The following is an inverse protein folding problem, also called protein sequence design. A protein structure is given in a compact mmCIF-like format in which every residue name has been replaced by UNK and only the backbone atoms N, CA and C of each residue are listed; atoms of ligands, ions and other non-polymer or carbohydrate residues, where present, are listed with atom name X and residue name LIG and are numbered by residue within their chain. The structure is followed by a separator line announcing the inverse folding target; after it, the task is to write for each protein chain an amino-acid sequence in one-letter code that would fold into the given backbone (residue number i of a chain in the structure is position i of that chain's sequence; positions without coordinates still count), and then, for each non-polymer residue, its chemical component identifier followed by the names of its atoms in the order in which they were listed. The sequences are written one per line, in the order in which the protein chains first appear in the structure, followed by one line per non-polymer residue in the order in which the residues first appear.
data_IF_292295140946
#
_entry.id   IF_292295140946
#
_cell.length_a   1.000
_cell.length_b   1.000
_cell.length_c   1.000
_cell.angle_alpha   90.00
_cell.angle_beta   90.00
_cell.angle_gamma   90.00
#
_symmetry.space_group_name_H-M   'P 1'
#
loop_
_entity.id
_entity.type
_entity.pdbx_description
1 polymer ?
2 non-polymer ?
3 non-polymer ?
4 water ?
#
# COMPACT_ATOMS: atom_id res chain seq x y z
N UNK A 4 -23.68 -7.66 12.22
CA UNK A 4 -24.39 -6.93 11.17
C UNK A 4 -23.87 -5.50 10.95
N UNK A 5 -23.81 -4.71 12.01
CA UNK A 5 -23.58 -3.28 11.94
C UNK A 5 -22.16 -2.91 12.33
N UNK A 6 -21.55 -2.03 11.56
CA UNK A 6 -20.26 -1.46 11.90
C UNK A 6 -20.44 -0.27 12.83
N UNK A 7 -19.39 0.15 13.55
CA UNK A 7 -19.53 1.32 14.41
C UNK A 7 -19.92 2.56 13.62
N UNK A 8 -20.64 3.45 14.27
CA UNK A 8 -21.19 4.62 13.58
C UNK A 8 -20.11 5.53 13.02
N UNK A 9 -18.94 5.57 13.66
CA UNK A 9 -17.85 6.44 13.21
C UNK A 9 -16.83 5.70 12.37
N UNK A 10 -17.16 4.52 11.86
CA UNK A 10 -16.21 3.76 11.04
C UNK A 10 -15.82 4.56 9.81
N UNK A 11 -14.58 4.43 9.39
CA UNK A 11 -14.07 5.11 8.21
C UNK A 11 -14.32 4.21 7.00
N UNK A 12 -14.98 4.74 5.97
CA UNK A 12 -15.28 4.02 4.74
C UNK A 12 -14.64 4.79 3.61
N UNK A 13 -13.67 4.17 2.94
CA UNK A 13 -13.00 4.89 1.88
C UNK A 13 -12.59 4.01 0.73
N UNK A 14 -11.93 4.65 -0.23
CA UNK A 14 -11.24 3.97 -1.31
C UNK A 14 -9.85 4.56 -1.40
N UNK A 15 -8.94 3.85 -2.06
CA UNK A 15 -7.52 4.20 -2.03
C UNK A 15 -6.93 4.21 -3.43
N UNK A 16 -5.94 5.09 -3.61
CA UNK A 16 -5.13 5.20 -4.82
C UNK A 16 -3.69 5.49 -4.40
N UNK A 17 -2.80 5.61 -5.40
CA UNK A 17 -1.43 6.03 -5.22
C UNK A 17 -1.07 6.95 -6.39
N UNK A 18 -0.17 7.90 -6.12
CA UNK A 18 0.08 9.00 -7.04
C UNK A 18 0.54 8.53 -8.42
N UNK A 19 1.57 7.68 -8.49
CA UNK A 19 2.06 7.29 -9.81
C UNK A 19 1.01 6.45 -10.56
N UNK A 20 0.15 5.75 -9.83
CA UNK A 20 -0.81 4.90 -10.49
C UNK A 20 -1.93 5.68 -11.16
N UNK A 21 -2.20 6.92 -10.71
CA UNK A 21 -3.35 7.67 -11.19
C UNK A 21 -3.05 9.04 -11.80
N UNK A 22 -1.98 9.71 -11.38
CA UNK A 22 -1.92 11.17 -11.59
C UNK A 22 -1.64 11.55 -13.04
N UNK A 23 -0.73 10.86 -13.71
CA UNK A 23 -0.25 11.38 -14.97
C UNK A 23 0.49 12.68 -14.75
N UNK A 24 0.47 13.55 -15.77
CA UNK A 24 1.10 14.88 -15.67
C UNK A 24 2.52 14.78 -15.15
N UNK A 25 3.28 13.86 -15.74
CA UNK A 25 4.56 13.46 -15.16
C UNK A 25 5.63 14.54 -15.27
N UNK A 26 5.49 15.49 -16.18
CA UNK A 26 6.45 16.59 -16.32
C UNK A 26 5.88 17.94 -15.95
N UNK A 27 4.68 18.00 -15.39
CA UNK A 27 4.01 19.26 -15.18
C UNK A 27 4.38 19.85 -13.84
N UNK A 28 4.44 21.19 -13.80
CA UNK A 28 4.57 21.95 -12.56
C UNK A 28 5.81 21.54 -11.75
N UNK A 29 6.92 21.32 -12.45
CA UNK A 29 8.18 21.10 -11.80
C UNK A 29 8.45 19.69 -11.32
N UNK A 30 7.58 18.72 -11.62
CA UNK A 30 7.80 17.36 -11.14
C UNK A 30 9.11 16.78 -11.66
N UNK A 31 9.86 16.14 -10.77
CA UNK A 31 11.08 15.46 -11.16
C UNK A 31 10.81 14.06 -11.66
N UNK A 32 11.89 13.34 -11.91
CA UNK A 32 11.82 11.98 -12.44
C UNK A 32 11.86 11.02 -11.27
N UNK A 33 10.94 10.05 -11.26
CA UNK A 33 10.95 9.00 -10.24
C UNK A 33 11.50 7.70 -10.83
N UNK A 34 11.85 6.78 -9.93
CA UNK A 34 12.31 5.47 -10.37
C UNK A 34 11.27 4.76 -11.23
N UNK A 35 9.99 5.05 -11.04
CA UNK A 35 8.95 4.41 -11.85
C UNK A 35 8.80 5.03 -13.23
N UNK A 36 9.17 6.31 -13.39
CA UNK A 36 9.30 6.86 -14.73
C UNK A 36 10.40 6.14 -15.50
N UNK A 37 11.57 6.02 -14.87
CA UNK A 37 12.70 5.33 -15.49
C UNK A 37 12.34 3.90 -15.82
N UNK A 38 11.73 3.19 -14.88
CA UNK A 38 11.45 1.77 -15.04
C UNK A 38 10.40 1.54 -16.11
N UNK A 39 9.31 2.32 -16.07
CA UNK A 39 8.26 2.06 -17.06
C UNK A 39 8.69 2.45 -18.47
N UNK A 40 9.67 3.33 -18.62
CA UNK A 40 10.20 3.68 -19.94
C UNK A 40 11.36 2.80 -20.38
N UNK A 41 11.66 1.77 -19.61
CA UNK A 41 12.68 0.79 -20.00
C UNK A 41 12.02 -0.32 -20.78
N UNK A 42 12.46 -0.60 -22.01
CA UNK A 42 11.79 -1.62 -22.82
C UNK A 42 11.68 -2.96 -22.10
N UNK A 43 10.48 -3.53 -22.13
CA UNK A 43 10.24 -4.85 -21.62
C UNK A 43 9.84 -4.95 -20.15
N UNK A 44 9.89 -3.85 -19.39
CA UNK A 44 9.61 -3.96 -17.97
C UNK A 44 8.12 -4.00 -17.64
N UNK A 45 7.29 -3.38 -18.48
CA UNK A 45 5.84 -3.34 -18.25
C UNK A 45 5.17 -4.29 -19.24
N UNK A 46 4.22 -5.10 -18.75
CA UNK A 46 3.71 -6.23 -19.53
C UNK A 46 3.04 -5.81 -20.83
N UNK A 47 2.47 -4.62 -20.90
CA UNK A 47 1.66 -4.20 -22.03
C UNK A 47 2.21 -2.94 -22.70
N UNK A 48 3.45 -2.56 -22.43
CA UNK A 48 4.04 -1.42 -23.08
C UNK A 48 3.50 -0.07 -22.66
N UNK A 49 2.76 0.01 -21.56
CA UNK A 49 2.23 1.27 -21.08
C UNK A 49 3.14 1.86 -20.00
N UNK A 50 2.87 3.12 -19.67
CA UNK A 50 3.59 3.84 -18.63
C UNK A 50 2.57 4.61 -17.80
N UNK A 51 3.06 5.28 -16.76
CA UNK A 51 2.20 6.18 -16.01
C UNK A 51 2.19 7.61 -16.50
N UNK A 52 2.59 7.86 -17.75
CA UNK A 52 2.71 9.23 -18.22
C UNK A 52 1.38 9.97 -18.16
N UNK A 53 0.28 9.28 -18.48
CA UNK A 53 -1.07 9.84 -18.41
C UNK A 53 -1.89 9.17 -17.32
N UNK A 54 -1.87 7.83 -17.27
CA UNK A 54 -2.63 7.06 -16.29
C UNK A 54 -4.10 7.50 -16.30
N UNK A 55 -4.63 7.95 -15.16
CA UNK A 55 -6.01 8.40 -15.10
C UNK A 55 -6.13 9.91 -15.22
N UNK A 56 -5.00 10.59 -15.41
CA UNK A 56 -4.98 12.05 -15.50
C UNK A 56 -5.55 12.72 -14.25
N UNK A 57 -5.39 12.07 -13.08
CA UNK A 57 -5.99 12.58 -11.86
C UNK A 57 -5.29 13.83 -11.33
N UNK A 58 -4.10 14.17 -11.82
CA UNK A 58 -3.52 15.46 -11.47
C UNK A 58 -4.44 16.58 -11.93
N UNK A 59 -5.05 16.42 -13.10
CA UNK A 59 -6.00 17.40 -13.61
C UNK A 59 -7.44 17.07 -13.26
N UNK A 60 -7.77 15.79 -13.09
CA UNK A 60 -9.15 15.34 -12.97
C UNK A 60 -9.51 14.90 -11.57
N UNK A 61 -8.78 15.35 -10.55
CA UNK A 61 -9.11 14.93 -9.20
C UNK A 61 -10.53 15.37 -8.80
N UNK A 62 -11.06 16.41 -9.43
CA UNK A 62 -12.44 16.80 -9.17
C UNK A 62 -13.43 15.71 -9.55
N UNK A 63 -13.16 15.01 -10.67
CA UNK A 63 -14.00 13.89 -11.04
C UNK A 63 -13.86 12.75 -10.04
N UNK A 64 -12.64 12.52 -9.55
CA UNK A 64 -12.44 11.48 -8.55
C UNK A 64 -13.23 11.79 -7.29
N UNK A 65 -13.24 13.07 -6.88
CA UNK A 65 -14.04 13.47 -5.73
C UNK A 65 -15.51 13.24 -5.99
N UNK A 66 -15.98 13.53 -7.20
CA UNK A 66 -17.37 13.25 -7.54
C UNK A 66 -17.70 11.78 -7.39
N UNK A 67 -16.77 10.90 -7.74
CA UNK A 67 -17.02 9.46 -7.58
C UNK A 67 -17.09 9.09 -6.11
N UNK A 68 -16.15 9.57 -5.30
CA UNK A 68 -16.18 9.29 -3.87
C UNK A 68 -17.49 9.75 -3.25
N UNK A 69 -17.97 10.93 -3.65
CA UNK A 69 -19.24 11.44 -3.15
C UNK A 69 -20.40 10.56 -3.59
N UNK A 70 -20.40 10.14 -4.85
CA UNK A 70 -21.48 9.31 -5.37
C UNK A 70 -21.52 7.97 -4.65
N UNK A 71 -20.37 7.49 -4.18
CA UNK A 71 -20.30 6.22 -3.46
C UNK A 71 -20.62 6.37 -1.98
N UNK A 72 -20.80 7.60 -1.50
CA UNK A 72 -21.11 7.83 -0.10
C UNK A 72 -19.97 7.54 0.84
N UNK A 73 -18.73 7.59 0.37
CA UNK A 73 -17.56 7.36 1.20
C UNK A 73 -17.33 8.57 2.11
N UNK A 74 -16.62 8.34 3.21
CA UNK A 74 -16.26 9.45 4.10
C UNK A 74 -14.76 9.70 4.19
N UNK A 75 -13.95 9.00 3.41
CA UNK A 75 -12.50 9.18 3.47
C UNK A 75 -11.91 8.78 2.13
N UNK A 76 -10.71 9.31 1.87
CA UNK A 76 -9.98 8.99 0.65
C UNK A 76 -8.52 8.80 1.05
N UNK A 77 -7.97 7.63 0.73
CA UNK A 77 -6.55 7.37 0.96
C UNK A 77 -5.82 7.57 -0.36
N UNK A 78 -4.84 8.46 -0.35
CA UNK A 78 -4.09 8.78 -1.56
C UNK A 78 -2.66 9.05 -1.14
N UNK A 79 -1.76 9.10 -2.10
CA UNK A 79 -0.37 9.40 -1.78
C UNK A 79 0.08 10.71 -2.39
N UNK A 80 1.09 11.29 -1.76
CA UNK A 80 1.75 12.48 -2.27
C UNK A 80 3.01 12.05 -2.99
N UNK A 81 3.24 12.61 -4.16
CA UNK A 81 4.40 12.26 -4.98
C UNK A 81 5.61 13.06 -4.53
N UNK A 82 6.56 12.40 -3.86
CA UNK A 82 7.83 13.04 -3.52
C UNK A 82 8.46 13.79 -4.69
N UNK A 83 8.48 13.27 -5.92
CA UNK A 83 9.05 14.04 -7.03
C UNK A 83 8.37 15.37 -7.31
N UNK A 84 7.12 15.57 -6.89
CA UNK A 84 6.50 16.88 -7.05
C UNK A 84 6.88 17.84 -5.94
N UNK A 85 7.31 17.33 -4.79
CA UNK A 85 7.58 18.17 -3.62
C UNK A 85 9.05 18.55 -3.54
N UNK A 86 9.93 17.58 -3.72
CA UNK A 86 11.38 17.79 -3.74
C UNK A 86 11.89 17.12 -5.00
N UNK A 87 11.88 17.81 -6.13
CA UNK A 87 12.18 17.15 -7.41
C UNK A 87 13.56 16.52 -7.48
N UNK A 88 14.55 17.06 -6.75
CA UNK A 88 15.87 16.46 -6.73
C UNK A 88 16.03 15.42 -5.64
N UNK A 89 14.97 15.12 -4.89
CA UNK A 89 15.05 14.13 -3.84
C UNK A 89 15.52 14.74 -2.54
N UNK A 90 16.71 15.32 -2.57
CA UNK A 90 17.25 16.13 -1.49
C UNK A 90 17.62 17.46 -2.12
N UNK A 91 17.02 18.53 -1.63
CA UNK A 91 17.24 19.83 -2.21
C UNK A 91 16.08 20.73 -1.92
N UNK A 92 15.94 21.79 -2.70
CA UNK A 92 14.88 22.77 -2.43
C UNK A 92 13.51 22.17 -2.67
N UNK A 93 12.53 22.75 -1.99
CA UNK A 93 11.16 22.34 -2.22
C UNK A 93 10.61 22.99 -3.49
N UNK A 94 9.58 22.38 -4.05
CA UNK A 94 8.86 22.90 -5.20
C UNK A 94 7.51 23.36 -4.67
N UNK A 95 7.40 24.67 -4.39
CA UNK A 95 6.16 25.14 -3.77
C UNK A 95 4.94 24.85 -4.64
N UNK A 96 5.10 24.85 -5.96
CA UNK A 96 3.97 24.54 -6.84
C UNK A 96 3.40 23.15 -6.57
N UNK A 97 4.26 22.18 -6.21
CA UNK A 97 3.75 20.85 -5.89
C UNK A 97 2.97 20.84 -4.59
N UNK A 98 3.47 21.54 -3.58
CA UNK A 98 2.74 21.64 -2.31
C UNK A 98 1.42 22.35 -2.50
N UNK A 99 1.38 23.40 -3.33
CA UNK A 99 0.14 24.13 -3.53
C UNK A 99 -0.91 23.25 -4.18
N UNK A 100 -0.50 22.39 -5.11
CA UNK A 100 -1.46 21.48 -5.74
C UNK A 100 -2.14 20.58 -4.72
N UNK A 101 -1.35 19.93 -3.86
CA UNK A 101 -1.96 19.06 -2.86
C UNK A 101 -2.73 19.84 -1.81
N UNK A 102 -2.33 21.08 -1.52
CA UNK A 102 -3.12 21.91 -0.61
C UNK A 102 -4.51 22.16 -1.17
N UNK A 103 -4.60 22.50 -2.46
CA UNK A 103 -5.91 22.70 -3.10
C UNK A 103 -6.72 21.40 -3.11
N UNK A 104 -6.08 20.28 -3.45
CA UNK A 104 -6.76 18.99 -3.42
C UNK A 104 -7.32 18.67 -2.06
N UNK A 105 -6.53 18.90 -1.00
CA UNK A 105 -7.00 18.64 0.35
C UNK A 105 -8.21 19.53 0.69
N UNK A 106 -8.17 20.80 0.27
CA UNK A 106 -9.31 21.67 0.54
C UNK A 106 -10.54 21.21 -0.23
N UNK A 107 -10.36 20.71 -1.44
CA UNK A 107 -11.49 20.18 -2.21
C UNK A 107 -12.08 18.94 -1.54
N UNK A 108 -11.22 18.08 -0.99
CA UNK A 108 -11.70 16.90 -0.28
C UNK A 108 -12.49 17.28 0.96
N UNK A 109 -11.93 18.17 1.78
CA UNK A 109 -12.60 18.58 3.00
C UNK A 109 -13.91 19.29 2.68
N UNK A 110 -13.94 20.09 1.61
CA UNK A 110 -15.18 20.74 1.22
C UNK A 110 -16.26 19.75 0.85
N UNK A 111 -15.88 18.56 0.38
CA UNK A 111 -16.82 17.51 0.03
C UNK A 111 -17.12 16.58 1.21
N UNK A 112 -16.55 16.83 2.38
CA UNK A 112 -16.79 15.98 3.53
C UNK A 112 -16.02 14.69 3.52
N UNK A 113 -14.87 14.65 2.85
CA UNK A 113 -14.03 13.45 2.78
C UNK A 113 -12.76 13.69 3.59
N UNK A 114 -12.50 12.81 4.53
CA UNK A 114 -11.29 12.91 5.33
C UNK A 114 -10.08 12.39 4.54
N UNK A 115 -9.02 13.19 4.38
CA UNK A 115 -7.82 12.72 3.67
C UNK A 115 -7.00 11.80 4.56
N UNK A 116 -6.63 10.63 4.04
CA UNK A 116 -5.68 9.73 4.68
C UNK A 116 -4.48 9.68 3.77
N UNK A 117 -3.39 10.32 4.15
CA UNK A 117 -2.30 10.58 3.21
C UNK A 117 -1.16 9.60 3.44
N UNK A 118 -0.67 8.99 2.36
CA UNK A 118 0.55 8.19 2.37
C UNK A 118 1.69 9.06 1.83
N UNK A 119 2.79 9.15 2.58
CA UNK A 119 3.92 9.95 2.12
C UNK A 119 4.72 9.24 1.03
N UNK A 120 4.93 7.94 1.14
CA UNK A 120 5.77 7.20 0.20
C UNK A 120 5.02 5.98 -0.32
N UNK A 121 4.63 6.05 -1.59
CA UNK A 121 4.01 4.92 -2.27
C UNK A 121 4.82 4.63 -3.53
N UNK A 122 6.13 4.46 -3.36
CA UNK A 122 7.06 3.73 -4.22
C UNK A 122 7.78 4.62 -5.23
N UNK A 123 7.42 5.90 -5.32
CA UNK A 123 7.95 6.80 -6.35
C UNK A 123 9.17 7.58 -5.86
N UNK A 124 10.23 6.84 -5.54
CA UNK A 124 11.49 7.46 -5.11
C UNK A 124 12.03 8.37 -6.20
N UNK A 125 12.42 9.60 -5.88
CA UNK A 125 13.11 10.42 -6.88
C UNK A 125 14.34 9.73 -7.44
N UNK A 126 14.45 9.74 -8.77
CA UNK A 126 15.58 9.11 -9.43
C UNK A 126 16.94 9.62 -8.98
N UNK A 127 17.15 10.91 -8.71
CA UNK A 127 18.49 11.32 -8.23
C UNK A 127 18.93 10.62 -6.97
N UNK A 128 17.99 10.20 -6.11
CA UNK A 128 18.38 9.45 -4.92
C UNK A 128 18.78 8.03 -5.27
N UNK A 129 18.09 7.41 -6.24
CA UNK A 129 18.46 6.08 -6.69
C UNK A 129 19.84 6.10 -7.35
N UNK A 130 20.19 7.21 -8.00
CA UNK A 130 21.52 7.34 -8.60
C UNK A 130 22.60 7.30 -7.53
N UNK A 131 22.25 7.60 -6.28
CA UNK A 131 23.15 7.51 -5.14
C UNK A 131 22.78 6.34 -4.23
N UNK A 132 22.35 5.24 -4.84
CA UNK A 132 22.04 3.93 -4.25
C UNK A 132 20.62 3.80 -3.70
N UNK A 133 19.83 4.88 -3.69
CA UNK A 133 18.42 4.74 -3.33
C UNK A 133 18.27 4.24 -1.92
N UNK A 134 17.38 3.26 -1.73
CA UNK A 134 17.19 2.73 -0.39
C UNK A 134 18.36 1.89 0.10
N UNK A 135 19.36 1.66 -0.76
CA UNK A 135 20.60 1.07 -0.30
C UNK A 135 21.50 2.00 0.47
N UNK A 136 21.12 3.27 0.63
CA UNK A 136 21.92 4.27 1.32
C UNK A 136 21.17 4.83 2.52
N UNK A 137 21.86 4.89 3.67
CA UNK A 137 21.28 5.52 4.86
C UNK A 137 20.87 6.97 4.60
N UNK A 138 21.58 7.66 3.71
CA UNK A 138 21.26 9.06 3.45
C UNK A 138 19.85 9.22 2.93
N UNK A 139 19.33 8.22 2.24
CA UNK A 139 17.96 8.32 1.72
C UNK A 139 16.95 8.34 2.86
N UNK A 140 17.24 7.61 3.94
CA UNK A 140 16.35 7.65 5.11
C UNK A 140 16.32 9.05 5.71
N UNK A 141 17.48 9.72 5.76
CA UNK A 141 17.52 11.05 6.35
C UNK A 141 16.72 12.04 5.53
N UNK A 142 16.89 12.00 4.19
CA UNK A 142 16.19 12.97 3.37
C UNK A 142 14.71 12.65 3.23
N UNK A 143 14.31 11.38 3.40
CA UNK A 143 12.89 11.06 3.49
C UNK A 143 12.26 11.76 4.68
N UNK A 144 12.94 11.77 5.83
CA UNK A 144 12.42 12.47 7.00
C UNK A 144 12.30 13.96 6.73
N UNK A 145 13.24 14.54 5.98
CA UNK A 145 13.16 15.96 5.63
C UNK A 145 11.93 16.26 4.79
N UNK A 146 11.66 15.39 3.81
CA UNK A 146 10.46 15.49 2.97
C UNK A 146 9.20 15.39 3.81
N UNK A 147 9.16 14.44 4.75
CA UNK A 147 8.00 14.30 5.62
C UNK A 147 7.75 15.57 6.42
N UNK A 148 8.82 16.18 6.94
CA UNK A 148 8.72 17.43 7.69
C UNK A 148 8.08 18.53 6.85
N UNK A 149 8.58 18.69 5.62
CA UNK A 149 8.11 19.73 4.71
C UNK A 149 6.61 19.59 4.46
N UNK A 150 6.16 18.36 4.20
CA UNK A 150 4.76 18.16 3.85
C UNK A 150 3.85 18.40 5.04
N UNK A 151 4.23 17.90 6.22
CA UNK A 151 3.39 18.08 7.40
C UNK A 151 3.29 19.56 7.80
N UNK A 152 4.37 20.32 7.60
CA UNK A 152 4.32 21.74 7.95
C UNK A 152 3.23 22.45 7.16
N UNK A 153 3.02 22.06 5.92
CA UNK A 153 2.09 22.77 5.05
C UNK A 153 0.69 22.18 5.04
N UNK A 154 0.54 20.86 5.25
CA UNK A 154 -0.77 20.23 5.18
C UNK A 154 -1.28 19.74 6.52
N UNK A 155 -0.44 19.73 7.57
CA UNK A 155 -0.80 19.17 8.85
C UNK A 155 -1.79 19.99 9.65
N UNK A 156 -2.11 21.21 9.20
CA UNK A 156 -3.21 21.95 9.80
C UNK A 156 -4.57 21.36 9.44
N UNK A 157 -4.63 20.53 8.40
CA UNK A 157 -5.89 20.00 7.87
C UNK A 157 -5.93 18.49 7.81
N UNK A 158 -4.78 17.82 7.73
CA UNK A 158 -4.71 16.37 7.62
C UNK A 158 -4.19 15.85 8.95
N UNK A 159 -4.99 15.02 9.62
CA UNK A 159 -4.54 14.41 10.87
C UNK A 159 -3.95 13.01 10.69
N UNK A 160 -4.37 12.27 9.66
CA UNK A 160 -4.03 10.85 9.55
C UNK A 160 -3.04 10.66 8.42
N UNK A 161 -1.84 10.24 8.78
CA UNK A 161 -0.71 10.13 7.87
C UNK A 161 -0.11 8.75 7.99
N UNK A 162 0.31 8.18 6.87
CA UNK A 162 1.15 7.00 6.89
C UNK A 162 2.48 7.37 6.24
N UNK A 163 3.58 6.86 6.80
CA UNK A 163 4.90 7.10 6.24
C UNK A 163 5.09 6.32 4.95
N UNK A 164 5.12 4.98 5.06
CA UNK A 164 5.39 4.10 3.94
C UNK A 164 4.19 3.23 3.62
N UNK A 165 4.04 2.92 2.34
CA UNK A 165 3.16 1.86 1.87
C UNK A 165 3.99 0.64 1.49
N UNK A 166 3.81 -0.46 2.22
CA UNK A 166 4.36 -1.77 1.82
C UNK A 166 5.87 -1.76 1.62
N UNK A 167 6.65 -1.53 2.67
CA UNK A 167 8.11 -1.59 2.51
C UNK A 167 8.62 -2.93 2.02
N UNK A 168 7.92 -4.03 2.31
CA UNK A 168 8.38 -5.31 1.79
C UNK A 168 8.45 -5.29 0.26
N UNK A 169 7.43 -4.71 -0.40
CA UNK A 169 7.46 -4.62 -1.85
C UNK A 169 8.62 -3.74 -2.33
N UNK A 170 8.76 -2.55 -1.75
CA UNK A 170 9.83 -1.66 -2.19
C UNK A 170 11.19 -2.33 -2.09
N UNK A 171 11.44 -3.03 -0.99
CA UNK A 171 12.73 -3.66 -0.77
C UNK A 171 12.88 -4.93 -1.59
N UNK A 172 11.93 -5.86 -1.46
CA UNK A 172 12.12 -7.18 -2.05
C UNK A 172 11.78 -7.23 -3.53
N UNK A 173 10.67 -6.61 -3.95
CA UNK A 173 10.37 -6.60 -5.38
C UNK A 173 11.26 -5.61 -6.12
N UNK A 174 11.67 -4.51 -5.48
CA UNK A 174 12.47 -3.53 -6.18
C UNK A 174 13.97 -3.77 -6.21
N UNK A 175 14.51 -4.41 -5.18
CA UNK A 175 15.97 -4.58 -5.07
C UNK A 175 16.43 -6.03 -5.07
N UNK A 176 15.56 -6.99 -4.78
CA UNK A 176 15.95 -8.40 -4.75
C UNK A 176 15.40 -9.19 -5.93
N UNK A 177 14.10 -9.11 -6.19
CA UNK A 177 13.52 -9.89 -7.28
C UNK A 177 13.50 -9.14 -8.60
N UNK A 178 13.70 -7.82 -8.58
CA UNK A 178 13.84 -7.04 -9.80
C UNK A 178 12.59 -6.83 -10.61
N UNK A 179 11.40 -7.13 -10.06
CA UNK A 179 10.17 -7.00 -10.83
C UNK A 179 9.56 -5.61 -10.73
N UNK A 180 9.92 -4.85 -9.70
CA UNK A 180 9.47 -3.48 -9.54
C UNK A 180 10.67 -2.55 -9.58
N UNK A 181 10.40 -1.26 -9.78
CA UNK A 181 11.47 -0.28 -9.80
C UNK A 181 12.21 -0.26 -8.46
N UNK A 182 13.54 -0.06 -8.46
CA UNK A 182 14.40 0.22 -9.61
C UNK A 182 14.80 -1.01 -10.43
N UNK A 183 14.56 -2.22 -9.93
CA UNK A 183 14.79 -3.42 -10.72
C UNK A 183 16.09 -4.15 -10.46
N UNK A 184 16.67 -4.01 -9.27
CA UNK A 184 17.89 -4.74 -8.95
C UNK A 184 17.55 -6.15 -8.49
N UNK A 185 18.57 -7.02 -8.52
CA UNK A 185 18.38 -8.44 -8.23
C UNK A 185 19.49 -8.91 -7.29
N UNK A 186 19.48 -8.43 -6.06
CA UNK A 186 20.55 -8.77 -5.12
C UNK A 186 19.95 -8.83 -3.73
N UNK A 187 20.05 -10.01 -3.09
CA UNK A 187 19.40 -10.19 -1.79
C UNK A 187 19.96 -9.24 -0.74
N UNK A 188 21.29 -9.07 -0.71
CA UNK A 188 21.89 -8.18 0.29
C UNK A 188 21.38 -6.74 0.11
N UNK A 189 21.27 -6.29 -1.13
CA UNK A 189 20.68 -4.98 -1.43
C UNK A 189 19.25 -4.90 -0.94
N UNK A 190 18.46 -5.95 -1.17
CA UNK A 190 17.07 -5.92 -0.72
C UNK A 190 16.96 -5.83 0.78
N UNK A 191 17.81 -6.56 1.51
CA UNK A 191 17.74 -6.52 2.95
C UNK A 191 18.28 -5.21 3.50
N UNK A 192 19.31 -4.65 2.87
CA UNK A 192 19.77 -3.32 3.25
C UNK A 192 18.67 -2.28 3.01
N UNK A 193 17.98 -2.38 1.86
CA UNK A 193 16.87 -1.48 1.58
C UNK A 193 15.77 -1.60 2.63
N UNK A 194 15.46 -2.83 3.07
CA UNK A 194 14.41 -2.99 4.08
C UNK A 194 14.77 -2.27 5.36
N UNK A 195 16.06 -2.30 5.74
CA UNK A 195 16.48 -1.62 6.96
C UNK A 195 16.40 -0.10 6.80
N UNK A 196 16.84 0.43 5.66
CA UNK A 196 16.82 1.88 5.47
C UNK A 196 15.40 2.40 5.29
N UNK A 197 14.50 1.60 4.73
CA UNK A 197 13.10 1.98 4.71
C UNK A 197 12.54 2.10 6.12
N UNK A 198 12.81 1.10 6.97
CA UNK A 198 12.32 1.17 8.34
C UNK A 198 12.96 2.33 9.09
N UNK A 199 14.25 2.56 8.88
CA UNK A 199 14.92 3.69 9.51
C UNK A 199 14.32 5.01 9.03
N UNK A 200 14.07 5.13 7.73
CA UNK A 200 13.42 6.33 7.22
C UNK A 200 12.06 6.55 7.84
N UNK A 201 11.28 5.47 7.98
CA UNK A 201 10.01 5.55 8.69
C UNK A 201 10.20 6.12 10.10
N UNK A 202 11.14 5.54 10.85
CA UNK A 202 11.31 5.97 12.24
C UNK A 202 11.77 7.42 12.36
N UNK A 203 12.71 7.83 11.50
CA UNK A 203 13.14 9.22 11.49
C UNK A 203 12.00 10.14 11.09
N UNK A 204 11.17 9.72 10.14
CA UNK A 204 10.08 10.58 9.68
C UNK A 204 9.02 10.75 10.76
N UNK A 205 8.73 9.69 11.52
CA UNK A 205 7.75 9.83 12.59
C UNK A 205 8.17 10.93 13.56
N UNK A 206 9.43 10.90 14.00
CA UNK A 206 9.92 11.92 14.92
C UNK A 206 9.91 13.30 14.28
N UNK A 207 10.34 13.40 13.02
CA UNK A 207 10.33 14.69 12.35
C UNK A 207 8.91 15.23 12.22
N UNK A 208 7.95 14.36 11.92
CA UNK A 208 6.59 14.85 11.70
C UNK A 208 5.97 15.36 12.99
N UNK A 209 6.21 14.67 14.11
CA UNK A 209 5.67 15.11 15.39
C UNK A 209 6.24 16.48 15.78
N UNK A 210 7.51 16.73 15.45
CA UNK A 210 8.11 18.01 15.80
C UNK A 210 7.60 19.13 14.90
N UNK A 211 7.30 18.84 13.63
CA UNK A 211 6.87 19.83 12.67
C UNK A 211 5.36 20.07 12.67
N UNK A 212 4.61 19.22 13.34
CA UNK A 212 3.16 19.21 13.20
C UNK A 212 2.53 20.44 13.86
N UNK A 213 1.62 21.13 13.19
CA UNK A 213 0.89 22.23 13.85
C UNK A 213 -0.18 21.78 14.82
N UNK A 214 -0.53 20.50 14.83
CA UNK A 214 -1.49 19.94 15.75
C UNK A 214 -1.11 18.48 15.96
N UNK A 215 -1.66 17.82 16.98
CA UNK A 215 -1.37 16.39 17.15
C UNK A 215 -1.81 15.60 15.92
N UNK A 216 -0.96 14.68 15.50
CA UNK A 216 -1.21 13.85 14.33
C UNK A 216 -1.41 12.40 14.74
N UNK A 217 -2.07 11.65 13.87
CA UNK A 217 -2.23 10.20 14.03
C UNK A 217 -1.40 9.54 12.94
N UNK A 218 -0.22 9.04 13.31
CA UNK A 218 0.77 8.57 12.35
C UNK A 218 0.82 7.05 12.38
N UNK A 219 0.78 6.45 11.18
CA UNK A 219 0.89 5.01 11.06
C UNK A 219 1.86 4.62 9.95
N UNK A 220 1.93 3.31 9.71
CA UNK A 220 2.63 2.73 8.57
C UNK A 220 1.68 1.70 8.00
N UNK A 221 1.85 1.38 6.72
CA UNK A 221 0.96 0.46 6.02
C UNK A 221 1.79 -0.73 5.57
N UNK A 222 1.42 -1.94 6.02
CA UNK A 222 2.15 -3.15 5.70
C UNK A 222 1.25 -4.11 4.95
N UNK A 223 1.80 -4.76 3.92
CA UNK A 223 1.15 -5.94 3.35
C UNK A 223 1.49 -7.13 4.21
N UNK A 224 0.47 -7.85 4.62
CA UNK A 224 0.65 -9.04 5.45
C UNK A 224 -0.01 -10.24 4.77
N UNK A 225 0.63 -11.39 4.88
CA UNK A 225 0.14 -12.62 4.25
C UNK A 225 0.09 -13.70 5.31
N UNK A 226 -1.09 -14.13 5.73
CA UNK A 226 -1.15 -15.26 6.67
C UNK A 226 -0.65 -16.52 5.99
N UNK A 227 0.16 -17.27 6.73
CA UNK A 227 0.83 -18.42 6.15
C UNK A 227 0.40 -19.69 6.89
N UNK A 228 0.20 -20.77 6.14
CA UNK A 228 -0.32 -22.02 6.69
C UNK A 228 0.53 -23.16 6.15
N UNK A 229 1.00 -24.06 7.01
CA UNK A 229 1.78 -25.19 6.51
C UNK A 229 0.90 -26.14 5.72
N UNK A 230 1.47 -26.68 4.64
CA UNK A 230 0.72 -27.61 3.80
C UNK A 230 0.45 -28.92 4.53
N UNK A 231 1.30 -29.29 5.49
CA UNK A 231 1.09 -30.46 6.33
C UNK A 231 1.72 -30.16 7.68
N UNK A 232 1.58 -31.08 8.62
CA UNK A 232 2.21 -30.88 9.91
C UNK A 232 3.63 -31.45 10.00
N UNK A 233 4.23 -31.84 8.88
CA UNK A 233 5.60 -32.34 8.93
C UNK A 233 6.54 -31.23 9.39
N UNK A 234 7.65 -31.57 10.05
CA UNK A 234 8.61 -30.54 10.45
C UNK A 234 9.06 -29.66 9.29
N UNK A 235 9.23 -30.25 8.10
CA UNK A 235 9.73 -29.48 6.96
C UNK A 235 8.70 -28.46 6.51
N UNK A 236 7.42 -28.85 6.44
CA UNK A 236 6.40 -27.92 5.97
C UNK A 236 6.11 -26.85 7.01
N UNK A 237 6.10 -27.22 8.29
CA UNK A 237 5.91 -26.20 9.32
C UNK A 237 7.06 -25.21 9.32
N UNK A 238 8.29 -25.69 9.15
CA UNK A 238 9.44 -24.79 9.11
C UNK A 238 9.36 -23.86 7.90
N UNK A 239 8.93 -24.38 6.75
CA UNK A 239 8.76 -23.55 5.56
C UNK A 239 7.73 -22.45 5.81
N UNK A 240 6.62 -22.78 6.47
CA UNK A 240 5.62 -21.76 6.78
C UNK A 240 6.18 -20.70 7.72
N UNK A 241 6.96 -21.12 8.73
CA UNK A 241 7.56 -20.13 9.62
C UNK A 241 8.54 -19.24 8.87
N UNK A 242 9.34 -19.82 7.98
CA UNK A 242 10.30 -19.03 7.22
C UNK A 242 9.59 -18.00 6.35
N UNK A 243 8.52 -18.42 5.65
CA UNK A 243 7.80 -17.47 4.82
C UNK A 243 7.14 -16.40 5.66
N UNK A 244 6.57 -16.79 6.80
CA UNK A 244 5.98 -15.81 7.72
C UNK A 244 7.02 -14.81 8.19
N UNK A 245 8.26 -15.28 8.43
CA UNK A 245 9.31 -14.36 8.82
C UNK A 245 9.74 -13.45 7.69
N UNK A 246 9.80 -14.01 6.47
CA UNK A 246 10.25 -13.27 5.28
C UNK A 246 9.33 -12.08 4.98
N UNK A 247 8.02 -12.27 5.05
CA UNK A 247 7.06 -11.22 4.70
C UNK A 247 6.60 -10.43 5.91
N UNK A 248 6.20 -11.12 6.98
CA UNK A 248 5.47 -10.47 8.07
C UNK A 248 6.37 -10.05 9.23
N UNK A 249 7.08 -11.00 9.84
CA UNK A 249 7.75 -10.69 11.09
C UNK A 249 8.97 -9.81 10.89
N UNK A 250 9.58 -9.87 9.70
CA UNK A 250 10.75 -9.04 9.42
C UNK A 250 10.44 -7.57 9.61
N UNK A 251 9.19 -7.16 9.33
CA UNK A 251 8.77 -5.78 9.52
C UNK A 251 8.02 -5.57 10.84
N UNK A 252 7.15 -6.50 11.23
CA UNK A 252 6.36 -6.30 12.45
C UNK A 252 7.24 -6.24 13.69
N UNK A 253 8.22 -7.16 13.79
CA UNK A 253 9.02 -7.24 15.02
C UNK A 253 9.83 -5.98 15.28
N UNK A 254 10.60 -5.44 14.33
CA UNK A 254 11.34 -4.21 14.65
C UNK A 254 10.42 -3.03 14.97
N UNK A 255 9.27 -2.92 14.29
CA UNK A 255 8.34 -1.85 14.61
C UNK A 255 7.81 -1.99 16.03
N UNK A 256 7.69 -3.22 16.51
CA UNK A 256 7.17 -3.47 17.85
C UNK A 256 8.24 -3.40 18.93
N UNK A 257 9.46 -3.02 18.56
CA UNK A 257 10.54 -2.94 19.53
C UNK A 257 11.15 -4.26 19.90
N UNK A 258 11.02 -5.28 19.05
CA UNK A 258 11.51 -6.62 19.31
C UNK A 258 12.75 -6.98 18.49
N UNK A 259 13.35 -6.01 17.80
CA UNK A 259 14.45 -6.28 16.91
C UNK A 259 14.03 -7.09 15.70
N UNK A 260 15.01 -7.44 14.86
CA UNK A 260 14.73 -8.35 13.77
C UNK A 260 14.58 -9.77 14.32
N UNK A 261 13.72 -10.58 13.71
CA UNK A 261 13.50 -11.95 14.22
C UNK A 261 14.78 -12.78 14.09
N UNK A 262 15.16 -13.42 15.20
CA UNK A 262 16.43 -14.13 15.25
C UNK A 262 16.47 -15.28 14.25
N UNK A 263 15.35 -15.98 14.05
CA UNK A 263 15.36 -17.09 13.12
C UNK A 263 15.66 -16.64 11.70
N UNK A 264 15.19 -15.44 11.32
CA UNK A 264 15.50 -14.91 9.99
C UNK A 264 16.92 -14.38 9.90
N UNK A 265 17.42 -13.76 10.98
CA UNK A 265 18.82 -13.37 11.00
C UNK A 265 19.74 -14.57 10.82
N UNK A 266 19.42 -15.69 11.49
CA UNK A 266 20.23 -16.89 11.29
C UNK A 266 20.12 -17.41 9.87
N UNK A 267 18.91 -17.37 9.30
CA UNK A 267 18.70 -17.89 7.95
C UNK A 267 19.41 -17.03 6.91
N UNK A 268 19.34 -15.69 7.07
CA UNK A 268 19.97 -14.82 6.10
C UNK A 268 21.49 -14.80 6.23
N UNK A 269 22.00 -15.03 7.43
CA UNK A 269 23.45 -15.09 7.61
C UNK A 269 24.12 -13.77 7.32
N UNK A 270 25.18 -13.82 6.51
CA UNK A 270 25.95 -12.63 6.19
C UNK A 270 25.20 -11.63 5.33
N UNK A 271 24.10 -12.04 4.69
CA UNK A 271 23.31 -11.11 3.90
C UNK A 271 22.50 -10.15 4.76
N UNK A 272 22.32 -10.45 6.05
CA UNK A 272 21.52 -9.61 6.91
C UNK A 272 22.17 -8.24 7.07
N UNK A 273 21.38 -7.18 7.26
CA UNK A 273 21.95 -5.85 7.41
C UNK A 273 22.61 -5.68 8.78
N UNK A 274 23.52 -4.71 8.84
CA UNK A 274 24.16 -4.31 10.09
C UNK A 274 23.21 -3.36 10.81
N UNK A 275 22.64 -3.81 11.92
CA UNK A 275 21.65 -3.05 12.66
C UNK A 275 22.18 -2.81 14.07
N UNK A 276 22.76 -1.63 14.31
CA UNK A 276 23.14 -1.26 15.65
C UNK A 276 21.89 -0.91 16.47
N UNK A 277 21.96 -1.04 17.80
CA UNK A 277 20.76 -0.80 18.62
C UNK A 277 20.17 0.58 18.48
N UNK A 278 20.98 1.58 18.12
CA UNK A 278 20.45 2.94 17.96
C UNK A 278 19.43 2.99 16.82
N UNK A 279 19.70 2.28 15.72
CA UNK A 279 18.75 2.23 14.61
C UNK A 279 17.44 1.58 15.05
N UNK A 280 17.54 0.45 15.75
CA UNK A 280 16.34 -0.27 16.15
C UNK A 280 15.47 0.56 17.09
N UNK A 281 16.08 1.38 17.94
CA UNK A 281 15.30 2.26 18.80
C UNK A 281 14.53 3.27 17.98
N UNK A 282 15.17 3.80 16.93
CA UNK A 282 14.53 4.78 16.06
C UNK A 282 13.37 4.15 15.30
N UNK A 283 13.55 2.90 14.84
CA UNK A 283 12.54 2.22 14.04
C UNK A 283 11.27 2.00 14.85
N UNK A 284 11.41 1.82 16.16
CA UNK A 284 10.30 1.50 17.05
C UNK A 284 9.59 2.74 17.58
N UNK A 285 9.68 3.86 16.88
CA UNK A 285 8.98 5.07 17.28
C UNK A 285 7.49 4.77 17.47
N UNK A 286 6.88 5.21 18.57
CA UNK A 286 5.48 4.84 18.81
C UNK A 286 4.57 5.34 17.69
N UNK A 287 3.65 4.46 17.30
CA UNK A 287 2.69 4.74 16.22
C UNK A 287 1.30 4.85 16.80
N UNK A 288 0.46 5.62 16.11
CA UNK A 288 -0.93 5.80 16.52
C UNK A 288 -1.90 4.83 15.87
N UNK A 289 -1.48 4.15 14.81
CA UNK A 289 -2.32 3.15 14.14
C UNK A 289 -1.45 2.34 13.20
N UNK A 290 -1.97 1.19 12.77
CA UNK A 290 -1.30 0.36 11.78
C UNK A 290 -2.28 0.08 10.66
N UNK A 291 -1.82 0.20 9.42
CA UNK A 291 -2.62 -0.14 8.26
C UNK A 291 -2.26 -1.52 7.74
N UNK A 292 -3.29 -2.34 7.52
CA UNK A 292 -3.13 -3.69 7.01
C UNK A 292 -3.61 -3.72 5.57
N UNK A 293 -2.71 -4.12 4.68
CA UNK A 293 -3.06 -4.41 3.29
C UNK A 293 -3.12 -5.92 3.17
N UNK A 294 -4.29 -6.42 2.76
CA UNK A 294 -4.56 -7.85 2.72
C UNK A 294 -5.16 -8.24 1.38
N UNK A 295 -4.53 -9.22 0.75
CA UNK A 295 -4.97 -9.80 -0.51
C UNK A 295 -5.02 -11.32 -0.43
N UNK A 296 -3.95 -11.99 0.02
CA UNK A 296 -4.02 -13.44 -0.10
C UNK A 296 -3.45 -14.17 1.11
N UNK A 297 -3.51 -15.49 1.06
CA UNK A 297 -2.79 -16.32 2.01
C UNK A 297 -1.62 -16.96 1.30
N UNK A 298 -0.81 -17.66 2.09
CA UNK A 298 0.28 -18.50 1.58
C UNK A 298 0.09 -19.86 2.24
N UNK A 299 -0.23 -20.88 1.44
CA UNK A 299 -0.17 -22.25 1.93
C UNK A 299 1.18 -22.81 1.50
N UNK A 300 2.09 -22.99 2.45
CA UNK A 300 3.50 -23.17 2.16
C UNK A 300 3.89 -24.64 2.23
N UNK A 301 4.66 -25.07 1.24
CA UNK A 301 5.31 -26.37 1.24
C UNK A 301 6.81 -26.14 1.19
N UNK A 302 7.56 -27.03 1.84
CA UNK A 302 9.01 -26.93 1.83
C UNK A 302 9.53 -27.10 0.41
N UNK A 303 10.43 -26.19 0.00
CA UNK A 303 11.02 -26.21 -1.33
C UNK A 303 12.51 -25.94 -1.20
N UNK A 304 13.30 -26.95 -0.82
CA UNK A 304 14.73 -26.72 -0.60
C UNK A 304 15.49 -26.32 -1.84
N UNK A 305 15.08 -26.80 -3.02
CA UNK A 305 15.75 -26.42 -4.25
C UNK A 305 15.40 -25.00 -4.68
N UNK A 306 14.18 -24.56 -4.41
CA UNK A 306 13.75 -23.24 -4.82
C UNK A 306 14.57 -22.16 -4.10
N UNK A 307 14.46 -20.93 -4.60
CA UNK A 307 15.20 -19.82 -4.03
C UNK A 307 14.60 -19.43 -2.68
N UNK A 308 15.24 -18.47 -2.04
CA UNK A 308 14.81 -18.03 -0.71
C UNK A 308 13.38 -17.51 -0.78
N UNK A 309 12.57 -17.73 0.28
CA UNK A 309 12.92 -18.42 1.52
C UNK A 309 12.65 -19.92 1.47
N UNK A 310 12.78 -20.53 0.29
CA UNK A 310 12.66 -21.98 0.11
C UNK A 310 11.30 -22.50 0.57
N UNK A 311 10.25 -21.80 0.16
CA UNK A 311 8.88 -22.19 0.43
C UNK A 311 8.06 -21.86 -0.80
N UNK A 312 7.29 -22.82 -1.29
CA UNK A 312 6.48 -22.63 -2.48
C UNK A 312 5.00 -22.72 -2.13
N UNK A 313 4.19 -22.03 -2.93
CA UNK A 313 2.75 -21.96 -2.69
C UNK A 313 2.08 -23.21 -3.21
N UNK A 314 1.20 -23.79 -2.38
CA UNK A 314 0.39 -24.93 -2.78
C UNK A 314 -0.97 -24.38 -3.21
N UNK A 315 -1.18 -24.28 -4.52
CA UNK A 315 -2.43 -23.75 -5.05
C UNK A 315 -3.60 -24.62 -4.61
N UNK A 316 -4.71 -23.96 -4.30
CA UNK A 316 -5.95 -24.66 -3.95
C UNK A 316 -6.93 -24.44 -5.09
N UNK A 317 -7.10 -25.41 -6.01
CA UNK A 317 -8.02 -25.22 -7.14
C UNK A 317 -9.49 -25.21 -6.75
N UNK A 318 -9.82 -25.48 -5.49
CA UNK A 318 -11.20 -25.40 -5.02
C UNK A 318 -11.60 -24.01 -4.58
N UNK A 319 -10.61 -23.11 -4.33
CA UNK A 319 -10.91 -21.74 -3.93
C UNK A 319 -11.12 -20.86 -5.17
N UNK A 320 -11.90 -19.79 -5.03
CA UNK A 320 -12.06 -18.86 -6.15
C UNK A 320 -10.75 -18.14 -6.44
N UNK A 321 -10.57 -17.79 -7.72
CA UNK A 321 -9.42 -17.02 -8.15
C UNK A 321 -9.90 -15.81 -8.94
N UNK A 322 -9.17 -14.70 -8.79
CA UNK A 322 -9.42 -13.49 -9.56
C UNK A 322 -8.52 -13.51 -10.79
N UNK A 323 -8.32 -12.36 -11.42
CA UNK A 323 -7.40 -12.30 -12.56
C UNK A 323 -5.96 -12.58 -12.17
N UNK A 324 -5.58 -12.34 -10.90
CA UNK A 324 -4.20 -12.51 -10.49
C UNK A 324 -3.99 -13.15 -9.11
N UNK A 325 -5.04 -13.48 -8.35
CA UNK A 325 -4.86 -13.90 -6.97
C UNK A 325 -5.84 -15.00 -6.57
N UNK A 326 -5.49 -15.73 -5.51
CA UNK A 326 -6.38 -16.68 -4.86
C UNK A 326 -7.20 -15.93 -3.81
N UNK A 327 -8.47 -16.30 -3.65
CA UNK A 327 -9.37 -15.63 -2.71
C UNK A 327 -9.50 -16.49 -1.46
N UNK A 328 -9.18 -15.92 -0.29
CA UNK A 328 -9.27 -16.64 0.98
C UNK A 328 -9.67 -15.63 2.04
N UNK A 329 -10.95 -15.32 2.16
CA UNK A 329 -11.36 -14.23 3.07
C UNK A 329 -11.03 -14.52 4.53
N UNK A 330 -11.07 -15.79 4.93
CA UNK A 330 -10.84 -16.12 6.33
C UNK A 330 -9.45 -15.74 6.79
N UNK A 331 -8.49 -15.60 5.86
CA UNK A 331 -7.15 -15.19 6.24
C UNK A 331 -7.11 -13.78 6.77
N UNK A 332 -8.06 -12.93 6.36
CA UNK A 332 -8.14 -11.59 6.92
C UNK A 332 -8.51 -11.63 8.41
N UNK A 333 -9.48 -12.47 8.78
CA UNK A 333 -9.77 -12.68 10.18
C UNK A 333 -8.54 -13.18 10.92
N UNK A 334 -7.87 -14.19 10.37
CA UNK A 334 -6.72 -14.78 11.06
C UNK A 334 -5.63 -13.73 11.31
N UNK A 335 -5.29 -12.94 10.30
CA UNK A 335 -4.19 -11.99 10.49
C UNK A 335 -4.58 -10.90 11.47
N UNK A 336 -5.83 -10.47 11.47
CA UNK A 336 -6.25 -9.43 12.40
C UNK A 336 -6.25 -9.93 13.83
N UNK A 337 -6.71 -11.17 14.05
CA UNK A 337 -6.65 -11.74 15.39
C UNK A 337 -5.22 -11.87 15.87
N UNK A 338 -4.32 -12.29 14.97
CA UNK A 338 -2.92 -12.40 15.34
C UNK A 338 -2.36 -11.06 15.76
N UNK A 339 -2.63 -10.01 14.97
CA UNK A 339 -2.15 -8.67 15.33
C UNK A 339 -2.72 -8.22 16.68
N UNK A 340 -4.01 -8.42 16.89
CA UNK A 340 -4.65 -7.99 18.13
C UNK A 340 -4.05 -8.70 19.33
N UNK A 341 -3.79 -9.99 19.21
CA UNK A 341 -3.35 -10.79 20.35
C UNK A 341 -1.86 -10.69 20.58
N UNK A 342 -1.07 -10.62 19.52
CA UNK A 342 0.37 -10.85 19.62
C UNK A 342 1.23 -9.61 19.45
N UNK A 343 0.66 -8.51 18.99
CA UNK A 343 1.44 -7.31 18.71
C UNK A 343 0.78 -6.10 19.36
N UNK A 344 1.52 -5.00 19.55
CA UNK A 344 1.00 -3.88 20.32
C UNK A 344 0.23 -2.83 19.54
N UNK A 345 0.16 -2.95 18.22
CA UNK A 345 -0.38 -1.87 17.39
C UNK A 345 -1.90 -1.81 17.50
N UNK A 346 -2.43 -0.61 17.74
CA UNK A 346 -3.87 -0.39 17.73
C UNK A 346 -4.13 1.10 17.73
N UNK A 347 -5.20 1.56 17.11
CA UNK A 347 -6.16 0.77 16.35
C UNK A 347 -5.62 0.36 14.99
N UNK A 348 -6.39 -0.44 14.28
CA UNK A 348 -6.03 -0.97 12.98
C UNK A 348 -7.00 -0.45 11.93
N UNK A 349 -6.48 -0.25 10.72
CA UNK A 349 -7.28 0.07 9.56
C UNK A 349 -6.96 -0.94 8.48
N UNK A 350 -7.95 -1.33 7.69
CA UNK A 350 -7.70 -2.06 6.47
C UNK A 350 -7.45 -1.02 5.39
N UNK A 351 -6.20 -0.87 4.97
CA UNK A 351 -5.83 0.20 4.06
C UNK A 351 -5.81 -0.23 2.60
N UNK A 352 -5.98 -1.52 2.31
CA UNK A 352 -6.06 -1.99 0.93
C UNK A 352 -6.71 -3.35 0.93
N UNK A 353 -7.79 -3.51 0.17
CA UNK A 353 -8.44 -4.80 -0.02
C UNK A 353 -9.25 -4.68 -1.30
N UNK A 354 -9.04 -5.59 -2.23
CA UNK A 354 -9.72 -5.50 -3.52
C UNK A 354 -9.22 -6.59 -4.42
N UNK A 355 -9.76 -6.61 -5.65
CA UNK A 355 -9.39 -7.65 -6.59
C UNK A 355 -9.45 -7.14 -8.02
N UNK A 356 -8.70 -7.82 -8.87
CA UNK A 356 -8.64 -7.55 -10.30
C UNK A 356 -9.46 -8.56 -11.07
N UNK A 357 -10.17 -8.09 -12.08
CA UNK A 357 -11.00 -8.94 -12.93
C UNK A 357 -10.88 -8.45 -14.36
N UNK A 358 -11.34 -9.28 -15.29
CA UNK A 358 -11.36 -8.90 -16.70
C UNK A 358 -12.66 -8.12 -16.99
N UNK A 359 -12.72 -6.93 -16.43
CA UNK A 359 -13.93 -6.12 -16.53
C UNK A 359 -14.11 -5.58 -17.93
N UNK A 360 -15.37 -5.53 -18.36
CA UNK A 360 -15.72 -4.88 -19.62
C UNK A 360 -17.05 -4.15 -19.43
N UNK A 361 -17.28 -3.17 -20.30
CA UNK A 361 -18.56 -2.48 -20.32
C UNK A 361 -19.55 -3.33 -21.12
N UNK A 362 -20.66 -3.70 -20.49
CA UNK A 362 -21.68 -4.50 -21.13
C UNK A 362 -22.56 -3.66 -22.06
N UNK A 363 -23.45 -4.34 -22.79
CA UNK A 363 -24.30 -3.64 -23.74
C UNK A 363 -25.15 -2.57 -23.08
N UNK A 364 -25.58 -2.79 -21.84
CA UNK A 364 -26.43 -1.85 -21.14
C UNK A 364 -25.66 -0.66 -20.60
N UNK A 365 -24.33 -0.67 -20.65
CA UNK A 365 -23.51 0.41 -20.16
C UNK A 365 -22.91 0.18 -18.79
N UNK A 366 -23.39 -0.81 -18.04
CA UNK A 366 -22.81 -1.11 -16.75
C UNK A 366 -21.66 -2.09 -16.85
N UNK A 367 -21.00 -2.31 -15.71
CA UNK A 367 -19.93 -3.28 -15.58
C UNK A 367 -20.40 -4.29 -14.54
N UNK A 368 -20.67 -5.52 -14.97
CA UNK A 368 -21.30 -6.52 -14.12
C UNK A 368 -20.24 -7.38 -13.46
N UNK A 369 -19.62 -6.83 -12.44
CA UNK A 369 -18.46 -7.46 -11.79
C UNK A 369 -18.88 -8.20 -10.52
N UNK A 370 -19.72 -9.22 -10.71
CA UNK A 370 -20.26 -9.95 -9.57
C UNK A 370 -19.21 -10.57 -8.67
N UNK A 371 -18.09 -11.03 -9.24
CA UNK A 371 -17.04 -11.60 -8.40
C UNK A 371 -16.46 -10.55 -7.45
N UNK A 372 -16.40 -9.29 -7.89
CA UNK A 372 -15.86 -8.25 -7.01
C UNK A 372 -16.85 -7.91 -5.93
N UNK A 373 -18.14 -7.89 -6.25
CA UNK A 373 -19.13 -7.73 -5.19
C UNK A 373 -19.01 -8.84 -4.16
N UNK A 374 -18.90 -10.09 -4.62
CA UNK A 374 -18.79 -11.22 -3.70
C UNK A 374 -17.52 -11.13 -2.88
N UNK A 375 -16.43 -10.66 -3.50
CA UNK A 375 -15.17 -10.45 -2.79
C UNK A 375 -15.35 -9.47 -1.63
N UNK A 376 -16.00 -8.33 -1.87
CA UNK A 376 -16.19 -7.36 -0.80
C UNK A 376 -17.10 -7.93 0.28
N UNK A 377 -18.22 -8.54 -0.11
CA UNK A 377 -19.15 -9.08 0.87
C UNK A 377 -18.46 -10.08 1.80
N UNK A 378 -17.64 -10.96 1.24
CA UNK A 378 -16.99 -12.00 2.03
C UNK A 378 -15.95 -11.40 2.98
N UNK A 379 -15.19 -10.40 2.53
CA UNK A 379 -14.18 -9.82 3.40
C UNK A 379 -14.80 -8.94 4.47
N UNK A 380 -15.88 -8.22 4.13
CA UNK A 380 -16.54 -7.42 5.16
C UNK A 380 -17.16 -8.31 6.25
N UNK A 381 -17.65 -9.49 5.89
CA UNK A 381 -18.17 -10.40 6.91
C UNK A 381 -17.07 -10.83 7.88
N UNK A 382 -15.85 -11.04 7.37
CA UNK A 382 -14.76 -11.39 8.26
C UNK A 382 -14.37 -10.23 9.17
N UNK A 383 -14.53 -8.98 8.70
CA UNK A 383 -14.27 -7.86 9.60
C UNK A 383 -15.26 -7.82 10.75
N UNK A 384 -16.53 -8.16 10.49
CA UNK A 384 -17.50 -8.21 11.58
C UNK A 384 -17.12 -9.28 12.60
N UNK A 385 -16.62 -10.42 12.13
CA UNK A 385 -16.16 -11.45 13.07
C UNK A 385 -14.99 -10.95 13.90
N UNK A 386 -14.05 -10.23 13.28
CA UNK A 386 -12.91 -9.69 14.01
C UNK A 386 -13.36 -8.65 15.04
N UNK A 387 -14.28 -7.76 14.65
CA UNK A 387 -14.81 -6.78 15.60
C UNK A 387 -15.46 -7.48 16.80
N UNK A 388 -16.19 -8.57 16.55
CA UNK A 388 -16.87 -9.30 17.63
C UNK A 388 -15.86 -9.89 18.61
N UNK A 389 -14.66 -10.23 18.13
CA UNK A 389 -13.61 -10.76 18.97
C UNK A 389 -12.85 -9.67 19.71
N UNK A 390 -13.19 -8.40 19.49
CA UNK A 390 -12.53 -7.32 20.18
C UNK A 390 -11.40 -6.65 19.42
N UNK A 391 -11.18 -6.99 18.17
CA UNK A 391 -10.12 -6.34 17.38
C UNK A 391 -10.48 -4.87 17.18
N UNK A 392 -9.58 -3.94 17.47
CA UNK A 392 -9.90 -2.49 17.39
C UNK A 392 -9.75 -1.95 15.96
N UNK A 393 -10.68 -2.35 15.11
CA UNK A 393 -10.69 -1.94 13.70
C UNK A 393 -11.49 -0.64 13.58
N UNK A 394 -10.90 0.34 12.89
CA UNK A 394 -11.53 1.64 12.77
C UNK A 394 -11.88 2.06 11.36
N UNK A 395 -11.49 1.29 10.34
CA UNK A 395 -11.91 1.69 9.00
C UNK A 395 -11.46 0.71 7.96
N UNK A 396 -11.97 0.95 6.75
CA UNK A 396 -11.77 0.04 5.63
C UNK A 396 -11.66 0.86 4.36
N UNK A 397 -10.64 0.57 3.56
CA UNK A 397 -10.40 1.24 2.29
C UNK A 397 -10.36 0.20 1.18
N UNK A 398 -11.30 0.31 0.25
CA UNK A 398 -11.29 -0.52 -0.94
C UNK A 398 -10.17 -0.10 -1.87
N UNK A 399 -9.40 -1.08 -2.36
CA UNK A 399 -8.47 -0.85 -3.46
C UNK A 399 -9.16 -1.33 -4.74
N UNK A 400 -9.32 -0.47 -5.75
CA UNK A 400 -8.96 0.94 -5.78
C UNK A 400 -10.19 1.74 -6.17
N UNK A 401 -10.15 3.05 -5.95
CA UNK A 401 -11.25 3.90 -6.43
C UNK A 401 -11.51 3.68 -7.93
N UNK A 402 -10.45 3.56 -8.73
CA UNK A 402 -10.65 3.46 -10.18
C UNK A 402 -9.54 2.59 -10.76
N UNK A 403 -9.81 2.00 -11.91
CA UNK A 403 -8.78 1.25 -12.62
C UNK A 403 -7.61 2.17 -12.91
N UNK A 404 -6.38 1.66 -12.79
CA UNK A 404 -5.25 2.57 -12.85
C UNK A 404 -4.02 1.80 -13.35
N UNK A 405 -2.86 2.44 -13.30
CA UNK A 405 -1.61 1.82 -13.75
C UNK A 405 -1.13 0.85 -12.67
N UNK A 406 -1.25 -0.44 -12.95
CA UNK A 406 -0.95 -1.50 -11.99
C UNK A 406 0.50 -1.97 -12.16
N UNK A 407 1.43 -1.02 -11.95
CA UNK A 407 2.86 -1.33 -11.80
C UNK A 407 3.35 -2.15 -13.01
N UNK A 408 4.00 -3.29 -12.80
CA UNK A 408 4.57 -4.04 -13.91
C UNK A 408 3.52 -4.67 -14.81
N UNK A 409 2.25 -4.68 -14.39
CA UNK A 409 1.17 -5.17 -15.24
C UNK A 409 0.59 -4.07 -16.11
N UNK A 410 0.97 -2.81 -15.88
CA UNK A 410 0.48 -1.74 -16.73
C UNK A 410 -1.00 -1.47 -16.52
N UNK A 411 -1.63 -1.02 -17.59
CA UNK A 411 -3.07 -0.71 -17.57
C UNK A 411 -3.92 -1.95 -17.73
N UNK A 412 -3.34 -3.15 -17.84
CA UNK A 412 -4.07 -4.34 -18.22
C UNK A 412 -4.67 -5.08 -17.03
N UNK A 413 -4.54 -4.57 -15.81
CA UNK A 413 -5.01 -5.27 -14.63
C UNK A 413 -5.90 -4.32 -13.82
N UNK A 414 -7.20 -4.51 -13.92
CA UNK A 414 -8.20 -3.57 -13.43
C UNK A 414 -8.67 -3.92 -12.02
N UNK A 415 -8.32 -3.06 -11.06
CA UNK A 415 -8.68 -3.21 -9.65
C UNK A 415 -9.76 -2.24 -9.19
N UNK A 416 -10.27 -1.38 -10.06
CA UNK A 416 -11.16 -0.33 -9.61
C UNK A 416 -12.55 -0.82 -9.21
N UNK A 417 -13.17 -0.07 -8.29
CA UNK A 417 -14.63 -0.12 -8.14
C UNK A 417 -15.31 0.77 -9.17
N UNK A 418 -14.54 1.63 -9.82
CA UNK A 418 -14.97 2.39 -10.98
C UNK A 418 -14.08 2.02 -12.15
N UNK A 419 -14.70 1.90 -13.31
CA UNK A 419 -14.02 1.56 -14.55
C UNK A 419 -13.43 2.83 -15.15
N UNK A 420 -12.19 2.74 -15.64
CA UNK A 420 -11.54 3.87 -16.31
C UNK A 420 -11.35 3.50 -17.77
N UNK A 421 -11.94 4.30 -18.66
CA UNK A 421 -11.61 4.21 -20.06
C UNK A 421 -10.30 4.97 -20.26
N UNK A 422 -9.22 4.26 -20.58
CA UNK A 422 -7.91 4.92 -20.65
C UNK A 422 -7.73 5.76 -21.90
N UNK A 423 -8.60 5.58 -22.90
CA UNK A 423 -8.52 6.41 -24.10
C UNK A 423 -9.21 7.74 -23.90
N UNK A 424 -10.39 7.74 -23.29
CA UNK A 424 -11.16 8.96 -23.11
C UNK A 424 -11.06 9.54 -21.72
N UNK A 425 -10.58 8.77 -20.75
CA UNK A 425 -10.47 9.14 -19.34
C UNK A 425 -11.81 9.22 -18.63
N UNK A 426 -12.90 8.78 -19.27
CA UNK A 426 -14.18 8.66 -18.59
C UNK A 426 -14.10 7.60 -17.48
N UNK A 427 -14.73 7.90 -16.35
CA UNK A 427 -14.91 6.94 -15.28
C UNK A 427 -16.38 6.56 -15.19
N UNK A 428 -16.64 5.30 -14.83
CA UNK A 428 -17.99 4.76 -14.69
C UNK A 428 -18.00 3.83 -13.48
N UNK A 429 -19.03 3.94 -12.64
CA UNK A 429 -19.12 3.10 -11.44
C UNK A 429 -19.49 1.67 -11.85
N UNK A 430 -18.74 0.70 -11.34
CA UNK A 430 -19.05 -0.71 -11.58
C UNK A 430 -20.15 -1.18 -10.63
N UNK A 431 -20.78 -2.32 -10.95
CA UNK A 431 -21.85 -2.80 -10.09
C UNK A 431 -21.39 -2.97 -8.66
N UNK A 432 -20.15 -3.43 -8.45
CA UNK A 432 -19.65 -3.60 -7.08
C UNK A 432 -19.56 -2.27 -6.35
N UNK A 433 -19.28 -1.19 -7.08
CA UNK A 433 -19.27 0.13 -6.46
C UNK A 433 -20.65 0.53 -5.98
N UNK A 434 -21.69 0.24 -6.77
CA UNK A 434 -23.04 0.51 -6.30
C UNK A 434 -23.42 -0.37 -5.12
N UNK A 435 -22.92 -1.61 -5.08
CA UNK A 435 -23.19 -2.43 -3.91
C UNK A 435 -22.54 -1.84 -2.67
N UNK A 436 -21.29 -1.39 -2.78
CA UNK A 436 -20.62 -0.75 -1.65
C UNK A 436 -21.36 0.50 -1.21
N UNK A 437 -21.79 1.33 -2.17
CA UNK A 437 -22.56 2.52 -1.84
C UNK A 437 -23.77 2.15 -0.99
N UNK A 438 -24.52 1.16 -1.43
CA UNK A 438 -25.78 0.83 -0.77
C UNK A 438 -25.52 0.12 0.56
N UNK A 439 -24.45 -0.64 0.67
CA UNK A 439 -24.09 -1.25 1.96
C UNK A 439 -23.71 -0.18 2.96
N UNK A 440 -22.85 0.76 2.57
CA UNK A 440 -22.44 1.84 3.45
C UNK A 440 -23.62 2.68 3.88
N UNK A 441 -24.53 2.98 2.95
CA UNK A 441 -25.71 3.76 3.29
C UNK A 441 -26.57 3.04 4.33
N UNK A 442 -26.61 1.71 4.27
CA UNK A 442 -27.30 0.93 5.30
C UNK A 442 -26.65 1.04 6.66
N UNK A 443 -25.35 1.35 6.72
CA UNK A 443 -24.62 1.49 7.97
C UNK A 443 -24.74 2.90 8.54
X LIG B 1 -1.41 -2.81 -2.94
X LIG B 1 -0.54 -1.72 -3.50
X LIG B 1 -1.18 -1.07 -4.69
X LIG B 1 -1.41 -2.10 -5.75
X LIG B 1 -2.33 -3.18 -5.18
X LIG B 1 -2.64 -4.29 -6.16
X LIG B 1 -0.27 -0.05 -5.15
X LIG B 1 -2.01 -1.51 -6.89
X LIG B 1 -1.68 -3.78 -4.02
X LIG B 1 -1.48 -4.95 -6.57
X LIG B 1 -0.34 -0.78 -2.47
X LIG C 1 1.93 -22.09 12.08
X LIG C 1 0.89 -21.26 11.32
X LIG C 1 1.24 -19.79 11.36
X LIG C 1 2.64 -19.55 10.81
X LIG C 1 0.29 -18.90 10.65
X LIG C 1 -1.13 -19.15 10.94
X LIG C 1 -1.97 -17.99 10.39
X LIG C 1 -1.86 -16.50 11.34
X LIG C 1 -0.48 -16.08 11.29
X LIG C 1 -2.31 -16.83 12.67
X LIG C 1 -2.74 -15.53 10.68
X LIG C 1 3.67 -20.38 11.56
X LIG C 1 3.32 -21.86 11.53
#
# INVERSE_FOLDING_TARGET
MAGERFPADFVWGAATAAYQIEGAVREDGRGVSIWDTFSHTPGKIADGTTGDVACDSYHRYGEDIGLLNALGMNAYRFSIAWPRIVPLGAGPINQAGLDHYSRMVDALLGAGLQPFVTLYHWDLPQPLEDRLGWGSRATATVFAEYADIVVRQLGDRVTHWATLNEPWCSAMLGYYLGVHAPGHTDLKRGLEASHNLLLGHGLAVQAMRAAAPQPLQIGIVLNLTPTYPASDSPEDVAAARRFDGFVNRWFLDPLAGRGYPQDMLDYYGAAAPQANPEDLTQIAAPLDWLGVNYYERMRAVDAPDASLPQAQRLDDPDLPHTADREVYPEGLYDILLRLHNDYPFRPLYITENGCALHDEIAEDGGIHDGQRQAFFEAHLAQLQRALAAGVPLKGYFAWSLLDNFEWAMGLSMRYGICYTNFETLERRIKDSGYWLRDFIAGQRGKLAALEHHHHHH
G2F C1 C2 C3 C4 C5 C6 O3 O4 O5 O6 F2
NHE C3' C2' C1' C6' N C1 C2 S O1 O2 O3 C5' C4'
#
